data_IF_783186410623
#
_entry.id   IF_783186410623
#
_cell.length_a   1.000
_cell.length_b   1.000
_cell.length_c   1.000
_cell.angle_alpha   90.00
_cell.angle_beta   90.00
_cell.angle_gamma   90.00
#
_symmetry.space_group_name_H-M   'P 1'
#
loop_
_entity.id
_entity.type
_entity.pdbx_description
1 polymer ?
#
# COMPACT_ATOMS: atom_id res chain seq x y z
N UNK A 1 0.22 12.04 -9.32
CA UNK A 1 0.44 11.30 -10.48
C UNK A 1 0.35 10.12 -11.00
N UNK A 2 1.03 9.20 -10.32
CA UNK A 2 1.34 8.03 -10.68
C UNK A 2 0.63 6.84 -10.22
N UNK A 3 0.04 7.38 -8.77
CA UNK A 3 -1.03 6.02 -8.25
C UNK A 3 -2.19 6.32 -9.22
N UNK A 4 -2.62 7.18 -9.89
CA UNK A 4 -3.91 7.12 -10.43
C UNK A 4 -3.91 6.45 -11.78
N UNK A 5 -2.30 6.74 -12.29
CA UNK A 5 -2.20 5.43 -13.35
C UNK A 5 -2.08 4.20 -13.13
N UNK A 6 -1.72 3.98 -12.21
CA UNK A 6 -1.96 2.42 -11.52
C UNK A 6 -3.62 2.16 -11.01
N UNK A 7 -4.08 3.10 -10.36
CA UNK A 7 -5.65 2.67 -9.99
C UNK A 7 -6.26 2.43 -11.56
N UNK A 8 -5.68 3.22 -12.79
CA UNK A 8 -6.36 2.84 -13.52
C UNK A 8 -6.05 1.59 -14.68
N UNK A 9 -5.21 0.98 -14.17
CA UNK A 9 -4.43 0.13 -15.44
C UNK A 9 -4.98 -1.29 -14.31
N UNK A 10 -5.04 -0.99 -13.14
CA UNK A 10 -5.44 -2.46 -12.26
C UNK A 10 -6.69 -2.62 -12.17
N UNK A 11 -7.64 -1.75 -12.54
CA UNK A 11 -8.95 -1.67 -12.39
C UNK A 11 -9.90 -1.23 -11.53
N UNK A 12 -8.93 -0.92 -10.54
CA UNK A 12 -9.71 -0.29 -9.34
C UNK A 12 -10.37 1.10 -9.58
N UNK A 13 -11.54 1.50 -8.34
CA UNK A 13 -12.03 2.79 -9.23
C UNK A 13 -11.65 3.47 -8.45
N UNK A 14 -11.56 5.10 -9.63
CA UNK A 14 -10.85 5.98 -9.93
C UNK A 14 -10.87 6.59 -8.78
N UNK A 15 -9.80 7.32 -8.00
CA UNK A 15 -9.69 7.49 -6.82
C UNK A 15 -9.72 6.87 -5.71
N UNK A 16 -9.58 5.58 -5.63
CA UNK A 16 -9.39 4.96 -4.44
C UNK A 16 -7.91 5.27 -3.72
N UNK A 17 -6.75 4.67 -3.99
CA UNK A 17 -5.78 5.80 -3.96
C UNK A 17 -5.54 6.90 -3.02
N UNK A 18 -6.48 7.91 -3.69
CA UNK A 18 -6.81 8.79 -2.87
C UNK A 18 -7.83 9.06 -1.65
N UNK A 19 -8.58 8.30 -1.68
CA UNK A 19 -9.34 7.55 -0.54
C UNK A 19 -8.82 7.23 0.65
N UNK A 20 -8.13 6.25 0.20
CA UNK A 20 -7.19 5.22 1.47
C UNK A 20 -6.25 6.48 1.53
N UNK A 21 -5.70 7.45 1.12
CA UNK A 21 -4.82 8.32 1.41
C UNK A 21 -5.45 9.23 2.73
N UNK A 22 -6.77 9.98 2.15
CA UNK A 22 -7.39 10.99 3.06
C UNK A 22 -7.91 10.28 4.66
N UNK A 23 -8.22 8.70 4.45
CA UNK A 23 -8.82 7.93 5.49
C UNK A 23 -7.50 7.83 6.34
N UNK A 24 -6.17 7.42 6.19
CA UNK A 24 -4.79 7.55 6.31
C UNK A 24 -4.73 8.73 7.12
N UNK A 25 -4.95 10.12 6.72
CA UNK A 25 -4.43 11.15 7.31
C UNK A 25 -5.28 11.34 8.65
N UNK A 26 -6.37 11.21 8.15
CA UNK A 26 -8.04 11.16 9.43
C UNK A 26 -7.46 10.07 10.63
N UNK A 27 -7.01 9.15 10.43
CA UNK A 27 -6.54 7.86 11.60
C UNK A 27 -5.59 8.29 12.03
N UNK A 28 -4.49 8.68 11.72
CA UNK A 28 -3.05 9.06 11.84
C UNK A 28 -3.22 10.51 13.29
N UNK A 29 -4.33 11.12 12.46
CA UNK A 29 -4.87 12.68 13.50
C UNK A 29 -5.42 12.28 14.57
N UNK A 30 -6.29 11.75 14.33
CA UNK A 30 -7.46 10.66 15.44
C UNK A 30 -6.64 10.06 16.66
N UNK A 31 -5.35 9.36 16.45
CA UNK A 31 -4.34 8.51 17.09
C UNK A 31 -3.40 9.83 17.58
N UNK A 32 -3.77 11.01 17.12
CA UNK A 32 -2.81 12.27 18.07
C UNK A 32 -1.15 12.38 17.56
N UNK A 33 -0.83 11.97 16.58
CA UNK A 33 0.32 11.82 15.83
C UNK A 33 0.29 13.88 15.17
N UNK A 34 1.53 13.78 15.04
CA UNK A 34 1.87 15.08 14.56
C UNK A 34 1.97 15.22 12.99
N UNK A 35 2.14 16.59 12.40
CA UNK A 35 1.33 17.03 11.31
C UNK A 35 2.22 16.16 10.50
N UNK A 36 3.58 16.05 10.52
CA UNK A 36 4.48 15.31 10.17
C UNK A 36 4.25 13.91 9.40
N UNK A 37 3.90 13.24 10.12
CA UNK A 37 3.46 11.71 10.53
C UNK A 37 2.36 11.27 9.97
N UNK A 38 1.37 12.69 9.94
CA UNK A 38 0.20 12.32 9.09
C UNK A 38 0.02 12.36 7.20
N UNK A 39 1.07 13.15 7.40
CA UNK A 39 1.42 13.72 5.97
C UNK A 39 2.11 12.39 5.23
N UNK A 40 3.32 11.84 6.13
CA UNK A 40 3.74 10.48 5.48
C UNK A 40 2.79 9.77 5.62
N UNK A 41 2.50 8.99 6.48
CA UNK A 41 1.25 8.00 6.21
C UNK A 41 -0.13 7.82 5.31
N UNK A 42 -0.60 9.97 5.16
CA UNK A 42 -1.24 9.88 3.91
C UNK A 42 -0.71 9.72 2.66
N UNK A 43 0.72 9.98 2.24
CA UNK A 43 1.70 9.79 1.30
C UNK A 43 1.74 8.52 0.67
N UNK A 44 1.90 7.36 2.23
CA UNK A 44 2.06 5.92 2.24
C UNK A 44 0.91 5.51 1.70
N UNK A 45 -0.57 5.82 1.83
CA UNK A 45 -1.60 5.54 1.47
C UNK A 45 -2.00 5.63 0.33
N UNK A 46 -1.56 6.78 -0.29
CA UNK A 46 -1.97 7.10 -1.82
C UNK A 46 -0.62 6.57 -2.69
N UNK A 47 0.21 5.74 -2.03
CA UNK A 47 1.32 5.30 -3.27
C UNK A 47 1.37 3.55 -2.81
N UNK A 48 0.87 3.27 -1.76
CA UNK A 48 0.83 1.58 -1.21
C UNK A 48 0.81 1.06 -2.43
N UNK A 49 0.04 1.11 -3.86
CA UNK A 49 0.36 0.01 -4.34
C UNK A 49 1.17 0.68 -5.93
N UNK A 50 1.50 1.53 -6.15
CA UNK A 50 3.06 1.93 -6.83
C UNK A 50 3.59 1.16 -7.57
N UNK A 51 4.38 0.10 -6.63
CA UNK A 51 4.67 -1.44 -7.54
C UNK A 51 4.10 -2.62 -8.29
N UNK A 52 2.25 -1.74 -8.37
CA UNK A 52 1.64 -2.96 -9.22
C UNK A 52 2.18 -2.35 -11.16
N UNK A 53 2.73 -1.05 -10.87
CA UNK A 53 3.40 -0.99 -12.33
C UNK A 53 4.68 -2.29 -13.17
N UNK A 54 5.30 -2.75 -11.89
CA UNK A 54 5.99 -3.57 -12.54
C UNK A 54 5.23 -5.61 -12.51
N UNK A 55 3.85 -5.24 -12.12
CA UNK A 55 3.10 -6.65 -12.24
C UNK A 55 3.18 -6.69 -14.04
N UNK A 56 3.08 -7.79 -14.58
CA UNK A 56 2.55 -7.77 -15.94
C UNK A 56 0.72 -7.85 -16.34
N UNK A 57 0.76 -7.39 -17.12
CA UNK A 57 -0.98 -6.81 -17.79
C UNK A 57 -1.43 -8.54 -17.29
N UNK A 58 -1.30 -9.42 -17.87
CA UNK A 58 -1.56 -10.77 -17.88
C UNK A 58 -1.77 -11.35 -16.92
N UNK A 59 -1.41 -10.78 -16.17
CA UNK A 59 -1.62 -11.36 -13.92
C UNK A 59 -2.51 -10.27 -13.85
N UNK A 60 -2.16 -8.86 -13.79
CA UNK A 60 -2.60 -7.71 -13.05
C UNK A 60 -3.81 -7.72 -13.45
N UNK A 61 -4.62 -7.90 -14.38
CA UNK A 61 -5.95 -7.68 -15.24
C UNK A 61 -6.70 -8.86 -15.98
N UNK A 62 -6.39 -10.61 -15.03
CA UNK A 62 -6.83 -11.76 -15.24
C UNK A 62 -7.88 -11.57 -14.67
N UNK A 63 -9.09 -12.27 -15.69
CA UNK A 63 -10.39 -12.69 -15.15
C UNK A 63 -10.18 -13.43 -14.03
N UNK A 64 -11.23 -13.91 -13.23
CA UNK A 64 -10.98 -14.72 -12.35
C UNK A 64 -9.93 -14.93 -11.18
N UNK A 65 -9.82 -15.63 -10.93
CA UNK A 65 -8.69 -16.17 -8.86
C UNK A 65 -7.45 -16.22 -10.13
N UNK A 66 -6.16 -15.74 -9.44
CA UNK A 66 -4.64 -16.00 -9.70
C UNK A 66 -4.54 -17.13 -9.50
N UNK A 67 -3.70 -17.90 -10.33
CA UNK A 67 -2.90 -19.23 -9.45
C UNK A 67 -1.44 -18.78 -8.19
N UNK A 68 -1.53 -19.71 -7.63
CA UNK A 68 -0.85 -19.53 -6.58
C UNK A 68 0.48 -18.77 -7.30
N UNK A 69 0.75 -19.19 -7.97
CA UNK A 69 2.72 -18.40 -8.80
C UNK A 69 2.65 -16.85 -8.90
N UNK A 70 1.14 -16.69 -9.70
CA UNK A 70 1.16 -15.81 -9.93
C UNK A 70 0.72 -14.40 -8.82
N UNK A 71 -0.33 -15.12 -7.92
CA UNK A 71 -0.41 -14.54 -6.52
C UNK A 71 1.20 -13.92 -6.14
N UNK A 72 2.29 -14.91 -6.09
CA UNK A 72 3.78 -14.94 -5.94
C UNK A 72 4.41 -13.50 -6.68
N UNK A 73 3.95 -13.61 -7.53
CA UNK A 73 4.45 -12.72 -8.29
C UNK A 73 3.22 -11.26 -8.19
N UNK A 74 1.97 -11.08 -7.76
CA UNK A 74 1.45 -9.54 -6.96
C UNK A 74 1.75 -9.33 -5.54
N UNK A 75 2.19 -10.12 -4.90
CA UNK A 75 3.08 -9.72 -3.92
C UNK A 75 4.47 -9.59 -4.01
N UNK A 76 5.35 -9.30 -4.82
CA UNK A 76 6.12 -8.39 -4.99
C UNK A 76 5.66 -6.98 -4.93
N UNK A 77 4.48 -6.13 -5.56
CA UNK A 77 4.42 -4.89 -5.64
C UNK A 77 4.74 -4.23 -4.17
N UNK A 78 4.74 -4.73 -2.95
CA UNK A 78 4.95 -3.84 -1.80
C UNK A 78 6.37 -3.28 -1.94
N UNK A 79 7.17 -4.69 -2.69
CA UNK A 79 8.74 -4.26 -2.50
C UNK A 79 9.33 -4.06 -3.66
N UNK A 80 8.66 -3.97 -5.00
CA UNK A 80 8.85 -2.66 -5.92
C UNK A 80 8.03 -1.04 -5.91
N UNK A 81 7.64 -0.75 -5.16
CA UNK A 81 6.98 0.08 -4.42
C UNK A 81 7.87 0.92 -3.80
N UNK A 82 8.19 0.06 -2.72
CA UNK A 82 9.33 0.63 -1.85
C UNK A 82 10.65 0.90 -2.74
N UNK A 83 11.18 0.04 -3.42
CA UNK A 83 12.69 0.23 -4.13
C UNK A 83 12.72 1.47 -5.25
N UNK A 84 11.59 1.85 -5.61
CA UNK A 84 11.14 2.94 -6.66
C UNK A 84 11.17 4.11 -5.68
N UNK A 85 10.46 4.18 -4.35
CA UNK A 85 10.50 4.97 -3.56
C UNK A 85 11.91 5.46 -3.19
N UNK A 86 13.20 4.21 -2.89
CA UNK A 86 13.99 4.73 -1.96
C UNK A 86 15.28 5.24 -3.01
N UNK A 87 14.69 5.45 -4.51
CA UNK A 87 15.61 6.14 -5.18
C UNK A 87 15.70 8.28 -4.61
N UNK A 88 14.91 8.03 -4.19
CA UNK A 88 14.75 9.42 -3.44
C UNK A 88 14.64 9.48 -1.46
N UNK A 89 15.86 9.54 -0.76
CA UNK A 89 16.45 9.80 0.34
C UNK A 89 15.17 10.27 1.12
N UNK A 90 14.50 11.27 0.77
CA UNK A 90 13.09 12.04 1.43
C UNK A 90 12.04 11.25 1.74
N UNK A 91 12.21 10.35 0.91
CA UNK A 91 10.83 9.23 0.68
C UNK A 91 11.05 7.99 1.71
N UNK A 92 11.76 7.83 2.35
CA UNK A 92 12.29 6.76 2.91
C UNK A 92 11.44 6.49 3.94
N UNK A 93 10.49 6.88 4.83
CA UNK A 93 9.66 6.70 5.67
C UNK A 93 8.30 5.76 4.59
N UNK A 94 7.88 6.71 3.88
CA UNK A 94 7.10 6.49 2.78
C UNK A 94 7.19 5.08 2.50
N UNK A 95 8.86 4.85 2.11
CA UNK A 95 9.18 3.56 1.40
C UNK A 95 8.52 2.34 2.43
N UNK A 96 9.13 2.63 3.70
CA UNK A 96 8.82 1.95 4.44
C UNK A 96 7.24 1.42 4.55
N UNK A 97 6.59 2.71 4.82
CA UNK A 97 4.85 2.17 4.60
C UNK A 97 4.40 1.36 3.80
N UNK A 98 5.15 1.72 2.07
CA UNK A 98 4.38 1.13 1.46
C UNK A 98 5.41 -0.56 1.50
N UNK A 99 5.67 -1.09 1.59
CA UNK A 99 6.74 -2.23 1.71
C UNK A 99 5.65 -3.19 2.75
N UNK A 100 5.28 -2.52 3.75
CA UNK A 100 5.05 -3.31 4.70
C UNK A 100 3.57 -3.16 5.38
N UNK A 101 2.73 -2.77 4.03
CA UNK A 101 1.52 -2.13 4.04
C UNK A 101 0.06 -3.86 4.08
N UNK A 102 1.07 -4.64 3.19
CA UNK A 102 0.41 -6.03 3.69
C UNK A 102 0.82 -7.40 4.43
N UNK A 103 1.64 -6.28 5.52
CA UNK A 103 1.94 -6.97 6.81
C UNK A 103 0.59 -7.36 7.78
N UNK A 104 0.59 -8.35 8.33
CA UNK A 104 -0.45 -8.98 9.11
C UNK A 104 0.13 -8.83 10.62
N UNK A 105 -0.50 -8.51 11.53
CA UNK A 105 -0.64 -8.81 13.30
C UNK A 105 -0.13 -9.95 13.14
N UNK A 106 -0.92 -10.77 12.78
CA UNK A 106 -0.59 -12.31 13.39
C UNK A 106 0.43 -12.50 12.35
N UNK A 107 1.53 -12.45 11.84
CA UNK A 107 3.07 -12.37 11.07
C UNK A 107 2.45 -13.61 9.87
N UNK A 108 1.01 -13.51 9.16
CA UNK A 108 0.74 -14.05 8.44
C UNK A 108 0.99 -13.27 7.13
N UNK A 109 1.47 -12.12 6.86
CA UNK A 109 1.35 -10.93 5.57
C UNK A 109 2.50 -11.46 4.89
N UNK A 110 3.20 -9.86 4.40
CA UNK A 110 4.38 -10.16 3.38
C UNK A 110 4.45 -8.96 3.15
N UNK A 111 5.61 -8.42 2.70
CA UNK A 111 6.69 -9.99 2.26
C UNK A 111 7.36 -10.26 3.18
N UNK A 112 7.85 -9.34 4.79
CA UNK A 112 9.06 -9.53 5.29
C UNK A 112 8.46 -10.72 6.83
N UNK A 113 6.83 -11.18 6.57
CA UNK A 113 6.32 -11.53 8.16
C UNK A 113 6.72 -11.04 9.37
N UNK A 114 6.50 -9.90 9.13
CA UNK A 114 6.48 -8.61 10.41
C UNK A 114 5.64 -9.10 11.22
N UNK A 115 5.70 -9.08 12.72
CA UNK A 115 4.42 -9.15 13.55
C UNK A 115 4.38 -8.12 14.63
N UNK A 116 3.00 -8.07 14.99
CA UNK A 116 2.86 -6.72 16.27
C UNK A 116 3.05 -5.42 16.00
N UNK A 117 4.25 -4.77 17.17
CA UNK A 117 4.39 -3.69 16.76
C UNK A 117 6.07 -3.73 16.26
N UNK A 118 6.17 -4.99 15.30
CA UNK A 118 7.08 -4.84 14.44
C UNK A 118 7.01 -3.93 12.70
N UNK A 119 5.29 -3.85 12.77
CA UNK A 119 4.53 -3.50 11.76
C UNK A 119 5.03 -1.90 11.82
N UNK A 120 5.45 -1.39 11.07
CA UNK A 120 5.48 0.55 11.06
C UNK A 120 3.99 0.59 11.64
N UNK A 121 3.81 1.93 12.25
CA UNK A 121 2.35 2.20 12.72
C UNK A 121 1.83 2.51 11.44
N UNK A 122 2.41 3.46 10.21
CA UNK A 122 1.65 3.87 8.76
C UNK A 122 1.60 2.76 8.68
N UNK A 123 1.80 1.53 8.23
CA UNK A 123 1.45 0.37 7.10
C UNK A 123 0.60 -0.22 8.05
N UNK A 124 0.02 -0.69 9.52
CA UNK A 124 -0.89 -0.55 10.14
C UNK A 124 -1.92 0.10 9.80
N UNK A 125 -1.88 1.23 9.92
CA UNK A 125 -3.18 2.25 9.33
C UNK A 125 -3.76 2.09 7.56
N UNK A 126 -2.67 2.03 7.26
CA UNK A 126 -2.61 1.86 5.73
C UNK A 126 -3.61 0.72 5.65
N UNK A 127 -2.80 -0.69 5.91
CA UNK A 127 -3.32 -2.14 5.57
C UNK A 127 -5.04 -2.06 6.17
N UNK A 128 -5.72 -0.96 7.20
CA UNK A 128 -6.73 -0.81 7.95
C UNK A 128 -7.79 0.03 6.63
N UNK A 129 -6.78 1.16 6.48
CA UNK A 129 -7.55 1.97 5.80
C UNK A 129 -8.17 1.54 3.93
N UNK A 130 -7.02 0.52 3.76
CA UNK A 130 -6.74 -0.15 2.34
C UNK A 130 -8.26 -1.12 1.95
N UNK A 131 -8.22 -1.78 3.15
CA UNK A 131 -9.31 -2.66 3.38
C UNK A 131 -10.80 -2.59 3.29
N UNK A 132 -10.35 -1.08 4.00
CA UNK A 132 -11.99 -1.00 4.27
C UNK A 132 -12.62 0.14 3.09
N UNK A 133 -11.63 0.47 2.45
CA UNK A 133 -11.87 1.65 0.88
C UNK A 133 -12.31 0.05 0.09
N UNK A 134 -11.70 -0.77 0.13
CA UNK A 134 -11.92 -2.05 -1.03
C UNK A 134 -13.35 -2.76 -0.87
N UNK A 135 -13.97 -2.78 0.58
CA UNK A 135 -15.12 -3.34 0.94
C UNK A 135 -15.80 -2.99 0.85
N UNK A 136 -15.93 -1.29 0.82
CA UNK A 136 -17.16 -0.16 0.87
C UNK A 136 -17.64 0.17 -0.57
N UNK A 137 -16.76 0.58 -1.85
CA UNK A 137 -16.75 0.65 -3.09
C UNK A 137 -17.06 -0.75 -3.76
#
# INVERSE_FOLDING_TARGET
>A
MQSRVVDKRDGQTFGHSQRVGELCETVARLLGMSEEECNTIRVGGILHDLGKIAVPDSILLKPGKLTPEEYEIIKQHPVEGAQILAEHPEQKDVALIVRHHHERWDGAGYPDGLTGEAIPTGSRIVNACDAFDTITQ
#
